data_IF_938622052597
#
_entry.id   IF_938622052597
#
_cell.length_a   1.000
_cell.length_b   1.000
_cell.length_c   1.000
_cell.angle_alpha   90.00
_cell.angle_beta   90.00
_cell.angle_gamma   90.00
#
_symmetry.space_group_name_H-M   'P 1'
#
loop_
_entity.id
_entity.type
_entity.pdbx_description
1 polymer ?
#
# COMPACT_ATOMS: atom_id res chain seq x y z
N UNK A 1 13.46 10.36 -7.31
CA UNK A 1 14.35 10.70 -6.56
C UNK A 1 15.89 9.60 -6.93
N UNK A 2 16.74 10.24 -7.22
CA UNK A 2 17.92 9.34 -7.05
C UNK A 2 18.64 9.18 -6.21
N UNK A 3 19.47 8.21 -6.04
CA UNK A 3 20.47 7.51 -5.09
C UNK A 3 21.16 8.83 -4.71
N UNK A 4 20.99 9.01 -2.84
CA UNK A 4 21.78 10.19 -2.49
C UNK A 4 21.04 11.47 -2.20
N UNK A 5 19.68 11.71 -2.64
CA UNK A 5 18.72 12.87 -2.42
C UNK A 5 18.47 12.80 -1.05
N UNK A 6 18.03 13.91 -0.56
CA UNK A 6 16.96 13.68 0.95
C UNK A 6 15.93 13.87 0.59
N UNK A 7 14.95 13.08 1.74
CA UNK A 7 13.76 12.96 1.69
C UNK A 7 13.28 13.19 3.13
N UNK A 8 12.21 14.05 3.30
CA UNK A 8 11.73 14.18 4.63
C UNK A 8 10.86 12.94 4.68
N UNK A 9 10.08 12.75 5.95
CA UNK A 9 9.12 11.81 6.40
C UNK A 9 7.88 12.84 5.80
N UNK A 10 6.82 11.53 5.23
CA UNK A 10 5.27 12.67 4.66
C UNK A 10 5.65 12.90 2.92
N UNK A 11 7.25 13.31 2.46
CA UNK A 11 6.91 13.83 1.28
C UNK A 11 7.17 12.49 0.45
N UNK A 12 6.47 12.77 -0.64
CA UNK A 12 6.15 11.89 -1.86
C UNK A 12 7.41 11.06 -2.03
N UNK A 13 7.72 9.80 -2.19
CA UNK A 13 8.68 8.58 -2.58
C UNK A 13 8.52 8.01 -3.49
N UNK A 14 7.52 6.97 -3.91
CA UNK A 14 7.14 6.75 -4.97
C UNK A 14 5.93 6.89 -5.17
N UNK A 15 5.65 6.96 -6.85
CA UNK A 15 3.92 6.61 -6.86
C UNK A 15 3.92 4.99 -8.42
N UNK A 16 2.80 4.35 -7.56
CA UNK A 16 2.43 3.37 -8.41
C UNK A 16 1.41 3.25 -9.08
N UNK A 17 1.36 2.80 -10.61
CA UNK A 17 0.58 2.86 -11.72
C UNK A 17 -0.38 1.86 -11.93
N UNK A 18 -1.39 2.21 -11.45
CA UNK A 18 -2.35 0.78 -12.12
C UNK A 18 -3.38 1.34 -13.28
N UNK A 19 -3.33 0.78 -14.39
CA UNK A 19 -4.03 1.23 -15.59
C UNK A 19 -3.94 3.17 -15.92
N UNK A 20 -5.25 3.49 -15.20
CA UNK A 20 -5.01 5.01 -15.87
C UNK A 20 -4.99 5.48 -14.22
N UNK A 21 -4.91 4.62 -12.89
CA UNK A 21 -4.69 4.97 -10.97
C UNK A 21 -3.84 4.96 -11.49
N UNK A 22 -3.09 6.17 -10.33
CA UNK A 22 -1.42 6.63 -9.42
C UNK A 22 -1.80 6.56 -8.27
N UNK A 23 -1.50 5.73 -7.49
CA UNK A 23 -1.16 6.06 -6.25
C UNK A 23 0.30 6.87 -5.45
N UNK A 24 0.47 7.34 -4.84
CA UNK A 24 1.53 8.07 -4.08
C UNK A 24 2.34 7.32 -2.88
N UNK A 25 3.22 7.15 -2.62
CA UNK A 25 3.70 6.47 -1.39
C UNK A 25 4.54 7.26 -0.61
N UNK A 26 3.91 7.88 0.33
CA UNK A 26 5.05 8.38 0.86
C UNK A 26 6.00 7.89 2.30
N UNK A 27 7.42 9.19 2.33
CA UNK A 27 8.43 8.68 2.69
C UNK A 27 7.78 8.62 4.30
N UNK A 28 8.76 7.27 4.91
CA UNK A 28 7.97 6.75 6.57
C UNK A 28 9.07 7.58 7.65
N UNK A 29 10.15 7.80 7.09
CA UNK A 29 11.24 8.68 7.90
C UNK A 29 11.80 9.88 6.91
N UNK A 30 12.65 10.76 7.83
CA UNK A 30 13.41 11.45 7.17
C UNK A 30 15.01 10.94 7.43
N UNK A 31 15.39 10.80 5.65
CA UNK A 31 16.89 10.21 5.72
C UNK A 31 17.06 10.62 3.95
N UNK A 32 18.08 9.85 3.66
CA UNK A 32 18.85 9.15 2.54
C UNK A 32 18.30 8.78 1.77
N UNK A 33 18.24 9.17 0.08
CA UNK A 33 18.15 7.58 -0.57
C UNK A 33 19.50 6.65 -0.55
N UNK A 34 19.61 5.38 -0.01
CA UNK A 34 20.55 5.01 0.16
C UNK A 34 20.59 3.74 -0.86
N UNK A 35 19.01 2.95 -1.43
CA UNK A 35 19.50 2.57 -2.51
C UNK A 35 18.06 2.59 -2.96
N UNK A 36 18.26 2.09 -4.54
CA UNK A 36 16.86 1.61 -5.36
C UNK A 36 17.01 0.63 -6.03
N UNK A 37 15.72 -0.65 -5.58
CA UNK A 37 16.08 -1.38 -6.17
C UNK A 37 15.95 -1.71 -7.78
N UNK A 38 17.16 -2.40 -8.55
CA UNK A 38 17.02 -2.16 -10.09
C UNK A 38 15.89 -3.32 -10.87
N UNK A 39 15.67 -4.96 -9.85
CA UNK A 39 14.71 -5.39 -10.33
C UNK A 39 13.43 -5.19 -10.21
N UNK A 40 12.91 -4.07 -9.54
CA UNK A 40 11.40 -3.43 -9.66
C UNK A 40 11.12 -2.98 -11.16
N UNK A 41 12.04 -2.38 -11.81
CA UNK A 41 11.85 -1.93 -13.61
C UNK A 41 12.11 -3.17 -14.39
N UNK A 42 12.87 -3.97 -14.20
CA UNK A 42 12.35 -5.04 -15.35
C UNK A 42 11.76 -6.08 -14.91
N UNK A 43 11.25 -6.60 -13.73
CA UNK A 43 10.29 -7.40 -12.99
C UNK A 43 9.64 -6.76 -11.90
N UNK A 44 8.43 -5.87 -12.25
CA UNK A 44 7.51 -4.86 -11.36
C UNK A 44 6.74 -6.13 -10.57
N UNK A 45 6.18 -7.65 -10.99
CA UNK A 45 5.78 -8.47 -10.74
C UNK A 45 6.85 -9.15 -9.49
N UNK A 46 7.80 -8.58 -8.97
CA UNK A 46 8.37 -9.09 -7.88
C UNK A 46 7.64 -8.48 -6.58
N UNK A 47 7.10 -7.10 -6.80
CA UNK A 47 6.53 -6.70 -5.16
C UNK A 47 5.67 -7.53 -5.18
N UNK A 48 4.82 -7.53 -6.14
CA UNK A 48 3.21 -8.97 -5.52
C UNK A 48 3.78 -10.33 -5.33
N UNK A 49 4.81 -10.70 -5.35
CA UNK A 49 5.34 -12.11 -5.05
C UNK A 49 6.04 -12.03 -4.05
N UNK A 50 6.81 -11.46 -3.75
CA UNK A 50 8.51 -11.59 -2.19
C UNK A 50 8.43 -9.75 -1.70
N UNK A 51 7.16 -9.07 -1.29
CA UNK A 51 7.15 -7.59 -1.06
C UNK A 51 8.68 -7.64 -0.21
N UNK A 52 8.93 -8.12 0.88
CA UNK A 52 9.57 -7.92 1.87
C UNK A 52 11.39 -8.52 1.88
N UNK A 53 11.56 -9.37 0.26
CA UNK A 53 12.59 -10.10 0.10
C UNK A 53 13.60 -9.08 -0.98
N UNK A 54 12.64 -9.94 -2.22
CA UNK A 54 13.28 -9.79 -3.48
C UNK A 54 12.03 -8.14 -4.26
N UNK A 55 11.07 -8.03 -3.44
CA UNK A 55 10.63 -7.17 -3.86
C UNK A 55 10.48 -5.46 -3.01
N UNK A 56 11.47 -4.94 -2.41
CA UNK A 56 11.72 -3.81 -1.51
C UNK A 56 12.14 -3.16 -3.07
N UNK A 57 11.66 -1.77 -2.89
CA UNK A 57 11.63 -0.78 -3.61
C UNK A 57 12.67 0.37 -3.44
N UNK A 58 12.78 0.98 -2.05
CA UNK A 58 13.91 1.93 -1.91
C UNK A 58 14.19 2.09 -0.49
N UNK A 59 15.62 1.78 -0.35
CA UNK A 59 16.25 1.64 0.98
C UNK A 59 16.47 3.33 1.09
N UNK A 60 16.12 3.36 2.40
CA UNK A 60 16.54 5.01 3.33
C UNK A 60 17.33 5.12 4.24
N UNK A 61 18.22 5.68 4.01
CA UNK A 61 19.61 5.81 5.55
C UNK A 61 18.73 6.58 6.06
N UNK A 62 18.28 6.62 7.76
CA UNK A 62 17.25 7.45 8.66
C UNK A 62 18.65 8.25 8.76
N UNK A 63 17.93 9.82 9.11
CA UNK A 63 18.99 10.90 9.59
C UNK A 63 18.47 10.57 11.08
N UNK A 64 17.31 10.12 11.76
CA UNK A 64 16.78 10.04 13.17
C UNK A 64 15.86 8.98 13.34
N UNK A 65 16.57 7.84 13.42
CA UNK A 65 15.86 6.43 13.25
C UNK A 65 15.25 6.92 14.84
N UNK A 66 15.82 6.90 15.83
CA UNK A 66 15.41 6.70 17.23
C UNK A 66 14.07 7.76 17.54
N UNK A 67 14.27 8.72 16.97
CA UNK A 67 13.06 9.47 17.11
C UNK A 67 11.71 9.15 16.42
N UNK A 68 12.04 8.78 15.67
CA UNK A 68 10.65 8.44 13.82
C UNK A 68 10.19 7.00 14.51
N UNK A 69 10.98 6.21 14.60
CA UNK A 69 10.52 5.03 14.96
C UNK A 69 9.35 4.49 15.82
N UNK A 70 9.52 5.72 17.26
CA UNK A 70 8.54 5.80 17.78
C UNK A 70 6.81 6.09 17.66
N UNK A 71 7.13 6.60 16.43
CA UNK A 71 5.76 7.11 15.34
C UNK A 71 5.38 6.00 14.14
N UNK A 72 6.00 4.60 14.40
CA UNK A 72 6.28 3.36 13.24
C UNK A 72 5.04 2.65 14.47
N UNK A 73 4.26 1.50 13.74
CA UNK A 73 4.10 0.59 14.32
C UNK A 73 4.89 -0.99 14.31
N UNK A 74 4.87 -1.32 15.12
CA UNK A 74 6.08 -2.43 15.88
C UNK A 74 5.62 -3.91 16.15
N UNK A 75 6.06 -4.24 16.01
CA UNK A 75 6.02 -5.74 16.46
C UNK A 75 4.28 -6.29 16.53
N UNK A 76 3.74 -6.87 17.63
CA UNK A 76 2.33 -7.13 18.02
C UNK A 76 1.31 -5.97 17.61
N UNK A 77 1.99 -4.58 17.69
CA UNK A 77 0.85 -3.60 17.35
C UNK A 77 0.48 -3.51 15.77
N UNK A 78 1.64 -3.67 14.95
CA UNK A 78 1.46 -3.46 13.77
C UNK A 78 0.77 -4.87 13.54
N UNK A 79 1.24 -5.93 13.64
CA UNK A 79 0.45 -7.32 13.55
C UNK A 79 -1.29 -7.04 13.78
N UNK A 80 -1.63 -6.25 14.98
CA UNK A 80 -3.02 -6.00 15.58
C UNK A 80 -3.98 -4.77 14.46
N UNK A 81 -2.77 -4.07 14.23
CA UNK A 81 -3.19 -2.76 13.65
C UNK A 81 -3.73 -3.56 12.07
N UNK A 82 -2.67 -4.14 11.07
CA UNK A 82 -3.10 -5.04 9.87
C UNK A 82 -3.74 -6.17 10.16
N UNK A 83 -4.51 -6.43 10.89
CA UNK A 83 -5.78 -7.68 11.13
C UNK A 83 -6.30 -6.54 10.71
N UNK A 84 -6.98 -5.40 11.36
CA UNK A 84 -8.13 -4.65 12.08
C UNK A 84 -8.15 -3.97 10.45
N UNK A 85 -6.95 -3.77 9.85
CA UNK A 85 -7.40 -2.74 8.76
C UNK A 85 -7.33 -4.03 7.26
N UNK A 86 -7.14 -5.05 7.33
CA UNK A 86 -7.91 -6.12 6.68
C UNK A 86 -9.53 -6.51 6.93
N UNK A 87 -9.92 -6.48 8.12
CA UNK A 87 -11.23 -6.61 8.61
C UNK A 87 -11.87 -5.28 8.12
N UNK A 88 -11.46 -3.81 8.01
CA UNK A 88 -12.17 -2.59 7.54
C UNK A 88 -12.26 -2.65 6.05
N UNK A 89 -10.86 -3.56 5.40
CA UNK A 89 -11.12 -3.44 3.75
C UNK A 89 -12.27 -4.35 3.03
N UNK A 90 -12.30 -5.86 4.38
CA UNK A 90 -13.27 -6.64 4.18
C UNK A 90 -14.11 -5.70 3.86
N UNK A 91 -14.93 -5.25 5.09
CA UNK A 91 -15.99 -4.43 4.80
C UNK A 91 -16.43 -3.80 3.83
N UNK A 92 -15.52 -2.87 4.09
CA UNK A 92 -15.91 -1.94 2.58
C UNK A 92 -16.06 -2.39 1.28
N UNK A 93 -15.04 -3.73 0.78
CA UNK A 93 -15.43 -4.31 -0.58
C UNK A 93 -16.67 -4.72 -0.07
N UNK A 94 -17.32 -5.20 1.15
CA UNK A 94 -18.50 -6.13 1.16
C UNK A 94 -19.69 -4.99 0.61
N UNK A 95 -19.37 -3.58 0.90
CA UNK A 95 -20.15 -2.53 0.96
C UNK A 95 -20.67 -2.15 -0.66
N UNK A 96 -19.43 -1.73 -0.92
CA UNK A 96 -18.87 -1.22 -2.40
C UNK A 96 -19.02 -2.33 -3.74
N UNK A 97 -18.53 -3.57 -3.42
CA UNK A 97 -19.00 -4.52 -4.36
C UNK A 97 -20.17 -5.39 -4.84
N UNK A 98 -21.00 -4.98 -4.77
CA UNK A 98 -22.52 -5.07 -5.45
C UNK A 98 -22.63 -3.77 -6.02
N UNK A 99 -22.04 -2.88 -6.57
CA UNK A 99 -22.06 -1.85 -7.50
C UNK A 99 -21.24 -1.96 -8.63
N UNK A 100 -20.40 -3.09 -8.89
CA UNK A 100 -19.45 -3.49 -9.93
C UNK A 100 -19.11 -4.66 -10.53
N UNK A 101 -19.64 -5.82 -9.39
CA UNK A 101 -19.30 -7.44 -9.51
C UNK A 101 -20.78 -7.99 -8.38
N UNK A 102 -21.77 -8.55 -9.12
CA UNK A 102 -22.62 -9.07 -8.83
C UNK A 102 -21.97 -10.40 -8.09
N UNK A 103 -21.66 -11.00 -8.94
CA UNK A 103 -20.59 -12.11 -8.55
C UNK A 103 -19.97 -12.31 -7.28
N UNK A 104 -19.31 -10.81 -6.62
CA UNK A 104 -18.77 -10.80 -5.43
C UNK A 104 -19.81 -11.15 -4.32
N UNK A 105 -21.03 -11.30 -4.40
CA UNK A 105 -22.08 -10.78 -3.32
C UNK A 105 -21.90 -12.06 -2.75
N UNK A 106 -22.07 -13.05 -3.45
CA UNK A 106 -22.14 -14.47 -3.35
C UNK A 106 -21.22 -14.99 -2.40
N UNK A 107 -19.91 -14.90 -3.07
CA UNK A 107 -18.67 -15.23 -2.72
C UNK A 107 -18.00 -14.57 -0.99
N UNK A 108 -18.53 -13.41 -0.91
CA UNK A 108 -18.39 -12.35 0.34
C UNK A 108 -19.62 -13.45 1.16
N UNK A 109 -20.61 -13.39 1.10
CA UNK A 109 -21.66 -14.18 1.78
C UNK A 109 -20.89 -15.56 2.43
N UNK A 110 -20.38 -16.48 1.76
CA UNK A 110 -19.67 -17.58 2.24
C UNK A 110 -18.51 -17.30 3.32
N UNK A 111 -17.72 -16.32 3.49
CA UNK A 111 -16.52 -16.00 4.30
C UNK A 111 -15.45 -15.92 2.91
N UNK A 112 -15.45 -15.73 1.87
CA UNK A 112 -14.81 -16.32 0.45
C UNK A 112 -13.93 -14.90 0.89
N UNK A 113 -12.45 -15.30 0.15
CA UNK A 113 -11.06 -14.28 0.19
C UNK A 113 -12.03 -13.27 -0.94
N UNK A 114 -11.40 -11.68 -0.73
CA UNK A 114 -11.30 -10.66 -1.28
C UNK A 114 -10.72 -11.17 -2.63
N UNK A 115 -11.55 -11.11 -3.81
CA UNK A 115 -10.87 -11.89 -5.10
C UNK A 115 -9.73 -11.13 -5.58
N UNK A 116 -8.68 -11.23 -5.85
CA UNK A 116 -7.46 -10.62 -6.42
C UNK A 116 -7.97 -9.60 -7.53
N UNK A 117 -7.36 -8.74 -7.02
CA UNK A 117 -8.04 -7.25 -8.30
C UNK A 117 -9.30 -6.72 -7.99
N UNK A 118 -9.69 -6.96 -7.23
CA UNK A 118 -11.06 -6.39 -7.00
C UNK A 118 -11.49 -4.69 -7.15
N UNK A 119 -10.28 -4.00 -7.16
CA UNK A 119 -10.17 -2.62 -6.98
C UNK A 119 -9.87 -2.85 -8.66
N UNK A 120 -9.56 -3.40 -9.39
CA UNK A 120 -9.36 -2.99 -10.72
C UNK A 120 -10.47 -2.82 -11.54
N UNK A 121 -12.09 -3.05 -11.30
CA UNK A 121 -12.96 -2.81 -11.89
C UNK A 121 -14.38 -2.29 -11.08
N UNK A 122 -13.65 -1.36 -9.82
CA UNK A 122 -14.30 -0.17 -9.19
C UNK A 122 -14.65 0.76 -9.95
N UNK A 123 -15.62 1.38 -9.83
CA UNK A 123 -15.73 2.75 -10.33
C UNK A 123 -14.77 4.22 -9.70
N UNK A 124 -14.84 5.18 -10.56
CA UNK A 124 -14.08 5.99 -9.84
C UNK A 124 -13.98 6.81 -8.87
N UNK A 125 -15.45 6.55 -8.25
CA UNK A 125 -16.19 7.45 -6.67
C UNK A 125 -15.39 6.40 -5.87
N UNK A 126 -15.54 4.98 -6.04
CA UNK A 126 -15.06 3.77 -5.12
C UNK A 126 -14.07 3.88 -5.14
N UNK A 127 -13.28 4.37 -6.15
CA UNK A 127 -11.63 4.39 -6.10
C UNK A 127 -11.03 5.49 -5.25
N UNK A 128 -11.54 6.73 -5.40
CA UNK A 128 -11.46 7.69 -4.41
C UNK A 128 -11.50 7.71 -2.80
N UNK A 129 -12.44 6.96 -2.69
CA UNK A 129 -13.03 6.34 -1.32
C UNK A 129 -12.24 5.64 -0.73
N UNK A 130 -11.71 4.41 -1.69
CA UNK A 130 -10.49 3.46 -1.10
C UNK A 130 -8.83 4.95 -0.56
N UNK A 131 -8.70 5.51 -1.80
CA UNK A 131 -7.75 6.01 -1.50
C UNK A 131 -7.44 6.78 -0.90
N UNK A 132 -8.64 7.84 -0.19
CA UNK A 132 -8.99 8.25 0.83
C UNK A 132 -8.79 7.86 2.70
N UNK A 133 -9.72 6.20 2.36
CA UNK A 133 -9.58 5.19 3.51
C UNK A 133 -8.58 4.69 4.07
N UNK A 134 -7.87 4.29 3.01
CA UNK A 134 -6.96 3.27 3.28
C UNK A 134 -5.63 3.58 3.08
N UNK A 135 -5.77 4.65 1.73
CA UNK A 135 -3.91 5.57 1.62
C UNK A 135 -3.26 6.56 2.10
N UNK A 136 -4.36 7.71 2.26
CA UNK A 136 -3.84 8.70 2.45
C UNK A 136 -4.45 9.17 3.93
N UNK A 137 -5.09 8.03 4.74
CA UNK A 137 -5.17 8.17 6.66
C UNK A 137 -4.26 7.25 7.42
N UNK A 138 -3.26 6.55 6.45
CA UNK A 138 -1.38 6.21 7.29
C UNK A 138 -0.56 6.56 7.15
#
# INVERSE_FOLDING_TARGET
MPVGEKITKGEPLFKIRQGERTLTFLSPVSGKIAKINPIIFESPQTILKDPYLNGWIIMIEPEDIASEVKNLLIGSEASKWLKNEIRRFREFISKEAPKFSPALELTLADGGLVIKGVLQNVDAKTWEKFEKEFIQQS
#
